data_IF_732963418567
#
_entry.id   IF_732963418567
#
_cell.length_a   1.000
_cell.length_b   1.000
_cell.length_c   1.000
_cell.angle_alpha   90.00
_cell.angle_beta   90.00
_cell.angle_gamma   90.00
#
_symmetry.space_group_name_H-M   'P 1'
#
loop_
_entity.id
_entity.type
_entity.pdbx_description
1 polymer ?
#
# COMPACT_ATOMS: atom_id res chain seq x y z
N UNK A 1 -14.31 2.88 7.65
CA UNK A 1 -12.79 2.46 7.82
C UNK A 1 -12.66 4.09 7.18
N UNK A 2 -12.19 5.21 8.19
CA UNK A 2 -11.48 6.62 7.57
C UNK A 2 -10.16 6.29 7.93
N UNK A 3 -9.36 6.96 6.86
CA UNK A 3 -7.87 7.04 7.29
C UNK A 3 -8.03 8.18 7.16
N UNK A 4 -7.02 9.50 7.77
CA UNK A 4 -6.44 10.45 7.68
C UNK A 4 -5.79 10.78 6.78
N UNK A 5 -5.99 11.65 6.15
CA UNK A 5 -5.44 12.33 4.27
C UNK A 5 -6.49 11.53 3.61
N UNK A 6 -6.59 10.26 3.22
CA UNK A 6 -7.40 9.57 2.28
C UNK A 6 -8.48 10.45 1.50
N UNK A 7 -8.96 11.56 2.03
CA UNK A 7 -9.60 11.87 0.38
C UNK A 7 -9.06 12.82 -0.27
N UNK A 8 -7.99 13.21 0.65
CA UNK A 8 -7.26 14.12 -0.86
C UNK A 8 -5.67 13.45 -1.04
N UNK A 9 -5.53 12.23 -1.33
CA UNK A 9 -4.68 11.19 -1.06
C UNK A 9 -3.75 11.41 -0.81
N UNK A 10 -3.76 12.05 0.75
CA UNK A 10 -2.29 12.38 1.36
C UNK A 10 -1.98 11.49 2.50
N UNK A 11 -2.17 9.74 2.74
CA UNK A 11 -2.66 9.06 3.83
C UNK A 11 -0.90 9.28 3.63
N UNK A 12 -0.35 9.55 5.09
CA UNK A 12 0.95 8.81 5.23
C UNK A 12 1.23 7.68 5.25
N UNK A 13 2.78 7.64 4.84
CA UNK A 13 3.21 6.37 4.73
C UNK A 13 4.70 5.82 5.29
N UNK A 14 4.44 4.79 6.19
CA UNK A 14 5.19 4.43 6.91
C UNK A 14 5.77 3.12 6.51
N UNK A 15 5.20 2.14 5.88
CA UNK A 15 5.89 0.76 5.67
C UNK A 15 7.23 1.18 4.60
N UNK A 16 7.74 0.60 4.30
CA UNK A 16 8.58 0.20 3.01
C UNK A 16 8.28 0.03 1.83
N UNK A 17 9.02 -0.15 0.77
CA UNK A 17 8.99 -1.12 -0.32
C UNK A 17 9.19 -2.18 -0.43
N UNK A 18 10.05 -2.41 0.88
CA UNK A 18 9.84 -4.18 0.97
C UNK A 18 8.70 -4.62 1.49
N UNK A 19 8.50 -3.71 2.71
CA UNK A 19 7.10 -4.53 3.56
C UNK A 19 5.93 -4.41 2.16
N UNK A 20 5.52 -3.58 1.55
CA UNK A 20 4.50 -3.20 0.39
C UNK A 20 4.89 -4.59 -0.55
N UNK A 21 5.93 -4.74 -0.82
CA UNK A 21 6.21 -5.94 -1.66
C UNK A 21 5.78 -6.80 -0.94
N UNK A 22 6.52 -7.33 0.11
CA UNK A 22 5.88 -8.92 0.54
C UNK A 22 4.44 -9.12 1.75
N UNK A 23 3.86 -7.84 1.67
CA UNK A 23 2.26 -7.86 1.85
C UNK A 23 1.65 -8.00 0.28
N UNK A 24 1.83 -7.61 -0.72
CA UNK A 24 1.32 -8.16 -2.11
C UNK A 24 1.72 -9.14 -2.21
N UNK A 25 2.61 -9.88 -2.30
CA UNK A 25 3.36 -11.30 -2.60
C UNK A 25 2.09 -12.43 -1.38
N UNK A 26 2.07 -11.85 -0.36
CA UNK A 26 1.21 -12.73 0.47
C UNK A 26 -0.28 -12.47 0.21
N UNK A 27 -0.66 -11.31 -0.23
CA UNK A 27 -2.32 -11.23 -0.81
C UNK A 27 -2.62 -11.96 -2.14
N UNK A 28 -1.62 -12.25 -2.91
CA UNK A 28 -1.34 -12.61 -3.98
C UNK A 28 -1.68 -14.15 -3.99
N UNK A 29 -1.09 -14.57 -3.18
CA UNK A 29 -0.95 -16.06 -2.73
C UNK A 29 -1.81 -16.57 -2.46
N UNK A 30 -2.96 -15.36 -1.89
CA UNK A 30 -4.57 -16.39 -1.63
C UNK A 30 -5.22 -16.50 -2.37
N UNK A 31 -5.81 -18.00 -2.14
CA UNK A 31 -6.82 -18.59 -2.99
C UNK A 31 -7.88 -17.41 -3.79
N UNK A 32 -7.89 -17.34 -4.90
CA UNK A 32 -9.16 -16.48 -5.90
C UNK A 32 -9.29 -14.98 -5.63
N UNK A 33 -7.49 -15.11 -5.23
CA UNK A 33 -7.21 -13.29 -5.48
C UNK A 33 -6.47 -13.24 -6.77
N UNK A 34 -6.71 -12.44 -8.16
CA UNK A 34 -5.90 -12.55 -9.01
C UNK A 34 -5.25 -11.20 -9.39
N UNK A 35 -4.22 -11.38 -10.22
CA UNK A 35 -3.15 -9.48 -10.10
C UNK A 35 -3.96 -8.61 -10.99
N UNK A 36 -5.01 -8.59 -11.51
CA UNK A 36 -6.00 -7.76 -12.03
C UNK A 36 -7.16 -7.22 -11.36
N UNK A 37 -7.77 -8.13 -10.69
CA UNK A 37 -8.81 -7.57 -9.57
C UNK A 37 -8.30 -7.08 -8.62
N UNK A 38 -7.12 -7.46 -7.66
CA UNK A 38 -6.29 -6.71 -6.63
C UNK A 38 -6.27 -5.22 -7.68
N UNK A 39 -5.55 -4.75 -8.59
CA UNK A 39 -5.15 -3.47 -9.18
C UNK A 39 -6.39 -2.80 -9.61
N UNK A 40 -7.92 -3.09 -9.95
CA UNK A 40 -8.97 -2.37 -9.75
C UNK A 40 -9.38 -2.00 -8.35
N UNK A 41 -9.06 -3.03 -7.42
CA UNK A 41 -9.05 -2.57 -5.84
C UNK A 41 -8.15 -1.36 -5.40
N UNK A 42 -6.66 -1.56 -5.84
CA UNK A 42 -5.97 -0.52 -5.72
C UNK A 42 -6.23 0.88 -6.16
N UNK A 43 -7.08 1.13 -7.79
CA UNK A 43 -7.60 1.80 -8.51
C UNK A 43 -8.54 2.92 -7.41
N UNK A 44 -9.26 2.31 -6.48
CA UNK A 44 -10.09 2.75 -5.47
C UNK A 44 -9.51 3.51 -4.46
N UNK A 45 -8.16 3.30 -3.96
CA UNK A 45 -7.23 3.97 -3.13
C UNK A 45 -7.31 5.59 -3.46
N UNK A 46 -7.13 5.89 -4.87
CA UNK A 46 -7.24 7.03 -5.53
C UNK A 46 -8.49 8.33 -4.89
N UNK A 47 -8.62 9.28 -5.02
CA UNK A 47 -10.44 10.03 -4.40
C UNK A 47 -10.01 11.28 -5.49
N UNK A 48 -9.00 11.76 -5.75
CA UNK A 48 -8.31 13.19 -6.33
C UNK A 48 -8.94 12.67 -7.56
N UNK A 49 -8.03 11.51 -8.41
CA UNK A 49 -8.47 11.88 -9.63
C UNK A 49 -8.30 10.42 -10.16
N UNK A 50 -8.81 10.24 -11.23
CA UNK A 50 -9.06 8.13 -11.83
C UNK A 50 -7.81 7.75 -11.81
N UNK A 51 -7.35 6.94 -11.38
CA UNK A 51 -6.11 6.29 -11.90
C UNK A 51 -6.13 4.55 -12.22
N UNK A 52 -5.54 4.73 -13.22
CA UNK A 52 -5.40 3.27 -14.15
C UNK A 52 -4.42 2.77 -14.06
N UNK A 53 -4.14 1.81 -13.46
CA UNK A 53 -3.08 0.80 -13.09
C UNK A 53 -3.16 -0.05 -13.89
N UNK A 54 -1.73 -0.67 -14.42
CA UNK A 54 -1.50 -1.85 -15.21
C UNK A 54 -0.56 -2.80 -14.39
N UNK A 55 -0.65 -4.26 -15.20
CA UNK A 55 -0.47 -5.00 -14.62
C UNK A 55 1.30 -4.73 -14.74
N UNK A 56 1.59 -4.21 -15.70
CA UNK A 56 3.08 -3.78 -15.77
C UNK A 56 3.49 -3.56 -14.64
N UNK A 57 3.40 -2.31 -14.20
CA UNK A 57 2.82 -1.48 -13.65
C UNK A 57 3.64 -1.63 -12.02
N UNK A 58 2.61 -2.83 -11.54
CA UNK A 58 2.85 -4.02 -10.33
C UNK A 58 4.15 -4.66 -10.79
N UNK A 59 4.26 -5.46 -11.50
CA UNK A 59 5.66 -6.19 -12.05
C UNK A 59 6.38 -5.48 -11.89
N UNK A 60 7.19 -4.15 -12.10
CA UNK A 60 7.68 -3.42 -12.44
C UNK A 60 8.25 -2.61 -11.25
N UNK A 61 7.12 -2.46 -10.07
CA UNK A 61 7.62 -2.29 -8.53
C UNK A 61 8.01 -3.57 -7.76
N UNK A 62 7.61 -4.69 -8.15
CA UNK A 62 7.80 -6.11 -7.40
C UNK A 62 8.92 -6.65 -8.00
N UNK A 63 9.65 -6.16 -9.06
CA UNK A 63 11.18 -6.19 -9.52
C UNK A 63 12.04 -5.75 -8.95
N UNK A 64 11.70 -4.33 -8.82
CA UNK A 64 12.69 -3.44 -7.45
C UNK A 64 13.01 -4.28 -6.36
N UNK A 65 14.64 -3.60 -6.14
CA UNK A 65 15.01 -3.72 -4.79
C UNK A 65 15.53 -2.86 -3.82
N UNK A 66 15.27 -2.78 -2.59
CA UNK A 66 16.18 -1.87 -1.69
C UNK A 66 14.59 -0.58 -1.36
N UNK A 67 14.75 -0.41 -0.27
CA UNK A 67 13.68 0.21 0.97
C UNK A 67 13.07 1.35 0.24
N UNK A 68 13.28 1.94 -0.37
CA UNK A 68 12.95 2.85 -1.14
C UNK A 68 12.80 2.96 -2.57
N UNK A 69 12.77 1.93 -2.87
CA UNK A 69 13.04 1.49 -4.74
C UNK A 69 11.07 0.97 -4.86
N UNK A 70 11.11 2.34 -5.56
CA UNK A 70 9.48 1.71 -5.87
C UNK A 70 8.95 3.34 -5.44
N UNK A 71 9.25 3.94 -4.00
CA UNK A 71 8.23 5.11 -3.54
C UNK A 71 7.37 5.68 -4.67
N UNK A 72 7.91 6.10 -6.10
CA UNK A 72 6.98 6.79 -7.01
C UNK A 72 5.90 6.47 -7.42
N UNK A 73 6.24 5.12 -8.01
CA UNK A 73 5.44 3.91 -8.14
C UNK A 73 3.84 4.00 -7.41
N UNK A 74 2.65 4.38 -8.38
CA UNK A 74 1.50 4.61 -7.87
C UNK A 74 0.54 3.47 -7.12
N UNK A 75 1.37 2.03 -7.58
CA UNK A 75 0.87 0.94 -6.64
C UNK A 75 1.23 0.49 -5.16
N UNK A 76 2.54 1.47 -5.23
CA UNK A 76 3.11 1.23 -3.66
C UNK A 76 2.14 2.44 -2.57
N UNK A 77 2.04 3.50 -3.08
CA UNK A 77 0.99 3.94 -1.91
C UNK A 77 -0.50 3.57 -1.83
N UNK A 78 -1.58 2.94 -3.24
CA UNK A 78 -2.64 2.57 -2.92
C UNK A 78 -2.54 1.08 -2.41
N UNK A 79 -1.52 0.11 -2.63
CA UNK A 79 -0.98 -1.10 -2.43
C UNK A 79 -0.82 -0.55 -0.37
N UNK A 80 -0.45 0.30 -0.14
CA UNK A 80 -0.37 0.18 1.10
C UNK A 80 -1.98 1.33 1.84
N UNK A 81 -2.44 1.94 1.46
CA UNK A 81 -3.89 2.27 1.91
C UNK A 81 -4.37 1.51 1.56
N UNK A 82 -4.58 0.11 1.26
CA UNK A 82 -5.69 -0.93 1.14
C UNK A 82 -5.32 -2.02 2.22
N UNK A 83 -4.20 -1.96 2.36
CA UNK A 83 -3.80 -3.42 3.98
C UNK A 83 -3.58 -2.57 4.89
N UNK A 84 -3.33 -1.07 5.00
CA UNK A 84 -3.89 -0.06 6.26
C UNK A 84 -5.53 0.09 6.28
N UNK A 85 -6.32 0.19 5.51
CA UNK A 85 -7.29 -0.17 5.49
C UNK A 85 -8.26 -1.40 5.79
N UNK A 86 -7.39 -2.50 5.22
CA UNK A 86 -7.81 -4.05 5.75
C UNK A 86 -7.45 -4.49 7.34
N UNK A 87 -6.03 -3.96 7.69
CA UNK A 87 -5.83 -3.75 8.98
C UNK A 87 -6.90 -3.19 9.87
N UNK A 88 -7.23 -1.96 10.15
CA UNK A 88 -8.12 -1.65 10.53
C UNK A 88 -9.44 -1.90 10.77
N UNK A 89 -10.00 -2.69 9.26
CA UNK A 89 -11.23 -3.44 9.59
C UNK A 89 -11.32 -4.28 10.26
N UNK A 90 -10.14 -5.37 10.34
CA UNK A 90 -10.00 -6.56 10.97
C UNK A 90 -9.41 -6.46 12.21
N UNK A 91 -9.29 -4.81 13.47
CA UNK A 91 -8.76 -4.45 14.46
C UNK A 91 -7.45 -5.08 14.42
N UNK A 92 -6.10 -5.27 13.47
CA UNK A 92 -5.36 -5.84 13.51
C UNK A 92 -4.37 -4.96 14.39
N UNK A 93 -3.39 -5.14 15.48
CA UNK A 93 -2.35 -3.80 15.83
C UNK A 93 -1.52 -3.79 14.74
N UNK A 94 -0.83 -2.41 14.77
CA UNK A 94 0.36 -1.66 14.30
C UNK A 94 1.33 -2.70 13.78
N UNK A 95 2.17 -2.72 13.08
CA UNK A 95 3.29 -3.53 12.66
C UNK A 95 4.49 -2.90 14.07
N UNK A 96 5.21 -4.04 14.26
CA UNK A 96 6.25 -3.20 14.98
C UNK A 96 7.05 -2.26 14.42
N UNK A 97 7.63 -2.42 13.16
CA UNK A 97 8.39 -1.14 12.01
C UNK A 97 7.48 0.00 12.27
N UNK A 98 6.08 -0.56 11.98
CA UNK A 98 5.07 0.52 11.76
C UNK A 98 5.20 1.96 13.14
N UNK A 99 5.21 1.27 14.35
CA UNK A 99 5.54 1.70 15.57
C UNK A 99 6.77 2.46 15.59
N UNK A 100 7.82 1.84 15.12
CA UNK A 100 9.26 1.95 14.99
C UNK A 100 9.49 3.68 14.27
N UNK A 101 8.74 3.41 12.91
CA UNK A 101 9.05 4.51 12.19
C UNK A 101 7.97 5.90 12.58
N UNK A 102 6.78 5.82 12.96
CA UNK A 102 5.73 6.42 13.72
C UNK A 102 6.73 7.44 14.50
N UNK A 103 7.58 6.68 15.35
CA UNK A 103 8.49 7.10 16.67
C UNK A 103 9.40 7.69 15.72
N UNK A 104 10.13 7.99 14.78
CA UNK A 104 10.95 7.83 14.06
C UNK A 104 10.89 9.53 13.19
N UNK A 105 9.94 9.30 12.40
CA UNK A 105 9.61 9.94 11.60
C UNK A 105 8.48 11.26 11.79
N UNK A 106 7.59 10.52 12.49
CA UNK A 106 6.53 11.48 13.75
C UNK A 106 5.26 11.26 12.77
N UNK A 107 4.20 12.27 12.85
CA UNK A 107 3.28 11.86 12.18
C UNK A 107 2.71 12.06 11.00
N UNK A 108 4.01 12.90 9.75
CA UNK A 108 3.98 12.93 8.67
C UNK A 108 4.11 11.79 7.78
N UNK A 109 5.03 11.57 8.39
CA UNK A 109 4.78 9.91 7.41
C UNK A 109 6.17 9.91 6.41
#
# INVERSE_FOLDING_TARGET
VELPGKKDDNVPVFDTCNEVRRKIGAHLAKTGVTQTGFLRELEKMFHTEPVKLRPSTMQTFRQKHGTDAGNTNKVYYAAYVDFEKERILRDKPKSKMRLEREEAWGAEG
#
